data_IF_935052654169
#
_entry.id   IF_935052654169
#
_cell.length_a   1.000
_cell.length_b   1.000
_cell.length_c   1.000
_cell.angle_alpha   90.00
_cell.angle_beta   90.00
_cell.angle_gamma   90.00
#
_symmetry.space_group_name_H-M   'P 1'
#
loop_
_entity.id
_entity.type
_entity.pdbx_description
1 polymer ?
#
# COMPACT_ATOMS: atom_id res chain seq x y z
N UNK A 1 3.59 -17.70 -9.64
CA UNK A 1 2.35 -17.20 -9.31
C UNK A 1 1.95 -16.28 -10.36
N UNK A 2 1.12 -16.51 -11.26
CA UNK A 2 -0.13 -15.81 -11.99
C UNK A 2 -0.66 -14.98 -10.66
N UNK A 3 -0.59 -13.92 -11.21
CA UNK A 3 -1.46 -12.57 -11.00
C UNK A 3 -0.43 -11.72 -9.48
N UNK A 4 0.37 -10.87 -10.12
CA UNK A 4 0.72 -10.09 -9.82
C UNK A 4 -0.20 -8.53 -9.77
N UNK A 5 0.23 -7.66 -8.40
CA UNK A 5 -0.44 -6.54 -8.02
C UNK A 5 -1.58 -5.96 -9.11
N UNK A 6 -0.70 -5.81 -10.34
CA UNK A 6 -1.50 -5.25 -11.60
C UNK A 6 -2.34 -6.27 -12.73
N UNK A 7 -2.70 -7.03 -11.66
CA UNK A 7 -4.16 -7.74 -12.38
C UNK A 7 -5.77 -7.09 -11.67
N UNK A 8 -6.17 -6.73 -12.45
CA UNK A 8 -7.65 -5.60 -12.33
C UNK A 8 -8.45 -6.70 -11.68
N UNK A 9 -8.04 -8.16 -11.31
CA UNK A 9 -9.32 -8.71 -10.71
C UNK A 9 -8.55 -8.49 -8.76
N UNK A 10 -7.52 -8.56 -9.28
CA UNK A 10 -6.45 -8.48 -7.30
C UNK A 10 -6.32 -7.14 -7.48
N UNK A 11 -6.54 -6.17 -8.04
CA UNK A 11 -6.92 -4.26 -7.94
C UNK A 11 -7.96 -4.35 -7.40
N UNK A 12 -9.11 -4.89 -8.39
CA UNK A 12 -10.61 -4.70 -7.20
C UNK A 12 -10.60 -5.49 -6.23
N UNK A 13 -10.12 -6.71 -5.93
CA UNK A 13 -10.19 -7.14 -4.73
C UNK A 13 -9.39 -6.37 -3.67
N UNK A 14 -8.19 -6.05 -3.96
CA UNK A 14 -7.86 -5.31 -3.13
C UNK A 14 -8.25 -3.60 -2.49
N UNK A 15 -9.05 -3.24 -3.43
CA UNK A 15 -10.01 -2.06 -3.08
C UNK A 15 -11.71 -2.41 -2.53
N UNK A 16 -12.15 -3.63 -2.75
CA UNK A 16 -13.20 -4.02 -2.32
C UNK A 16 -12.58 -4.44 -0.73
N UNK A 17 -11.38 -4.83 0.02
CA UNK A 17 -10.86 -5.46 0.92
C UNK A 17 -11.30 -3.84 1.76
N UNK A 18 -10.40 -2.90 1.28
CA UNK A 18 -10.18 -1.34 1.88
C UNK A 18 -11.06 -0.75 2.08
N UNK A 19 -12.20 -0.92 1.61
CA UNK A 19 -13.79 -0.36 1.46
C UNK A 19 -14.76 -1.19 2.19
N UNK A 20 -14.37 -2.55 2.49
CA UNK A 20 -15.47 -3.11 3.15
C UNK A 20 -15.24 -3.04 4.70
N UNK A 21 -14.17 -3.29 4.72
CA UNK A 21 -13.52 -3.55 6.13
C UNK A 21 -13.10 -2.70 6.93
N UNK A 22 -12.91 -2.30 8.22
CA UNK A 22 -12.04 -1.33 8.97
C UNK A 22 -10.77 -2.59 9.46
N UNK A 23 -9.87 -1.70 8.63
CA UNK A 23 -8.39 -2.63 8.71
C UNK A 23 -7.82 -1.94 9.74
N UNK A 24 -6.64 -2.40 10.67
CA UNK A 24 -6.16 -2.44 11.67
C UNK A 24 -4.36 -2.27 11.11
N UNK A 25 -3.71 -1.59 11.31
CA UNK A 25 -2.14 -1.70 11.04
C UNK A 25 -1.77 -2.67 10.69
N UNK A 26 -1.71 -4.07 11.64
CA UNK A 26 -1.42 -5.54 10.94
C UNK A 26 -2.08 -5.87 9.93
N UNK A 27 -3.35 -5.47 9.61
CA UNK A 27 -3.80 -6.58 8.49
C UNK A 27 -3.35 -5.91 7.01
N UNK A 28 -3.18 -4.82 6.83
CA UNK A 28 -2.73 -4.11 5.59
C UNK A 28 -0.86 -4.70 5.47
N UNK A 29 -0.51 -4.95 6.47
CA UNK A 29 1.23 -5.42 6.70
C UNK A 29 0.95 -6.84 6.01
N UNK A 30 -0.42 -7.73 6.69
CA UNK A 30 -0.37 -8.96 6.05
C UNK A 30 -0.90 -8.86 4.46
N UNK A 31 -0.91 -8.06 4.35
CA UNK A 31 -2.06 -8.04 2.87
C UNK A 31 -1.02 -7.72 2.05
N UNK A 32 0.30 -6.55 2.12
CA UNK A 32 1.60 -6.34 1.53
C UNK A 32 2.27 -8.00 0.75
N UNK A 33 2.12 -8.71 2.32
CA UNK A 33 3.20 -9.88 1.97
C UNK A 33 2.27 -10.79 0.97
N UNK A 34 1.06 -11.12 1.31
CA UNK A 34 0.83 -11.82 -0.13
C UNK A 34 0.62 -11.21 -1.56
N UNK A 35 0.70 -9.88 -1.59
CA UNK A 35 0.90 -9.22 -2.93
C UNK A 35 1.52 -8.85 -3.87
N UNK A 36 2.93 -8.06 -2.39
CA UNK A 36 3.83 -7.59 -2.72
C UNK A 36 5.29 -8.31 -2.86
N UNK A 37 6.22 -7.75 -3.95
CA UNK A 37 7.30 -8.72 -3.78
C UNK A 37 8.33 -8.14 -2.53
N UNK A 38 9.82 -8.40 -2.47
CA UNK A 38 9.90 -8.06 -1.09
C UNK A 38 10.44 -6.59 -1.41
N UNK A 39 11.25 -6.16 -2.50
CA UNK A 39 11.54 -4.72 -3.04
C UNK A 39 10.43 -3.84 -2.83
N UNK A 40 8.90 -4.29 -3.71
CA UNK A 40 7.58 -3.90 -3.46
C UNK A 40 7.13 -3.21 -2.24
N UNK A 41 7.24 -4.24 -1.07
CA UNK A 41 6.98 -4.29 0.23
C UNK A 41 7.94 -2.50 1.23
N UNK A 42 9.42 -2.91 0.73
CA UNK A 42 10.18 -1.76 0.80
C UNK A 42 9.52 -0.49 0.89
N UNK A 43 8.82 -0.16 -0.48
CA UNK A 43 8.71 1.07 -1.12
C UNK A 43 7.57 1.61 -0.53
N UNK A 44 6.78 0.76 -0.61
CA UNK A 44 5.18 0.93 -0.14
C UNK A 44 5.57 1.63 1.36
N UNK A 45 6.47 0.51 2.31
CA UNK A 45 6.19 0.98 4.16
C UNK A 45 6.68 2.41 3.63
N UNK A 46 7.90 2.72 2.96
CA UNK A 46 8.73 4.01 3.29
C UNK A 46 7.61 4.83 2.56
N UNK A 47 6.77 4.57 1.68
CA UNK A 47 5.73 5.73 1.06
C UNK A 47 4.94 6.27 1.96
N UNK A 48 4.40 4.83 2.78
CA UNK A 48 3.23 5.06 4.20
C UNK A 48 3.47 5.26 5.04
N UNK A 49 5.07 5.34 5.12
CA UNK A 49 5.62 5.89 6.96
C UNK A 49 5.58 7.46 6.48
N UNK A 50 5.96 8.22 5.54
CA UNK A 50 6.12 9.40 5.15
C UNK A 50 5.14 9.89 4.67
N UNK A 51 3.83 9.05 4.58
CA UNK A 51 2.48 9.59 4.25
C UNK A 51 1.58 10.13 5.89
N UNK A 52 1.88 9.18 6.51
CA UNK A 52 1.45 9.24 8.16
C UNK A 52 2.42 10.39 8.71
N UNK A 53 3.52 10.61 8.76
CA UNK A 53 4.16 11.67 9.21
C UNK A 53 3.42 13.04 8.44
N UNK A 54 3.72 13.18 7.30
CA UNK A 54 2.63 14.13 6.74
C UNK A 54 1.95 14.54 7.26
N UNK A 55 0.74 13.34 7.55
CA UNK A 55 -0.46 13.34 7.93
C UNK A 55 -0.86 14.25 9.36
N UNK A 56 0.41 13.60 10.01
CA UNK A 56 0.37 13.88 11.76
C UNK A 56 0.97 15.24 11.96
N UNK A 57 1.66 15.76 10.92
CA UNK A 57 1.47 17.09 11.00
C UNK A 57 0.31 17.85 10.61
N UNK A 58 -0.12 17.49 10.06
CA UNK A 58 -1.48 18.16 9.63
C UNK A 58 -2.52 18.09 10.60
N UNK A 59 -2.15 17.32 11.27
CA UNK A 59 -3.16 16.34 12.64
C UNK A 59 -2.88 17.51 13.51
N UNK A 60 -2.22 18.41 13.80
CA UNK A 60 -1.60 19.18 14.52
C UNK A 60 -2.93 20.52 14.85
N UNK A 61 -3.91 20.55 13.96
CA UNK A 61 -4.59 21.24 13.84
C UNK A 61 -5.63 20.96 14.67
N UNK A 62 -5.93 19.77 14.79
CA UNK A 62 -6.94 19.15 15.81
C UNK A 62 -7.38 19.56 16.91
N UNK A 63 -8.09 18.96 18.06
CA UNK A 63 -8.30 19.19 19.60
C UNK A 63 -6.90 18.84 19.74
N UNK A 64 -6.51 19.43 21.19
CA UNK A 64 -4.99 18.72 21.75
C UNK A 64 -5.10 17.74 22.29
N UNK A 65 -4.56 16.31 21.79
CA UNK A 65 -4.64 15.05 22.63
C UNK A 65 -5.66 14.57 21.24
N UNK A 66 -6.08 14.85 20.34
CA UNK A 66 -6.54 13.85 19.37
C UNK A 66 -5.23 12.51 19.01
N UNK A 67 -6.23 11.66 19.12
CA UNK A 67 -5.38 10.43 18.43
C UNK A 67 -4.73 10.12 17.46
N UNK A 68 -4.84 10.88 16.40
CA UNK A 68 -4.36 10.82 15.16
C UNK A 68 -3.30 11.89 15.15
N UNK A 69 -2.67 12.16 16.46
CA UNK A 69 -1.71 13.28 16.53
C UNK A 69 -0.40 12.14 16.80
N UNK A 70 -0.72 10.99 17.13
CA UNK A 70 0.04 10.17 17.37
C UNK A 70 0.51 9.00 16.17
N UNK A 71 2.09 9.37 15.54
CA UNK A 71 2.55 8.52 14.38
C UNK A 71 2.27 6.99 15.04
N UNK A 72 2.75 6.90 16.24
CA UNK A 72 2.64 5.12 16.91
C UNK A 72 1.04 4.19 16.74
N UNK A 73 0.30 5.32 16.97
CA UNK A 73 -1.27 4.31 16.53
C UNK A 73 -1.42 4.61 15.15
N UNK A 74 -1.15 5.38 14.06
CA UNK A 74 -1.12 5.57 12.76
C UNK A 74 -0.55 3.87 12.15
N UNK A 75 0.75 3.93 12.53
CA UNK A 75 1.37 2.85 12.14
C UNK A 75 1.40 1.19 12.54
N UNK A 76 0.69 1.24 13.37
CA UNK A 76 0.83 0.07 14.71
C UNK A 76 2.26 -0.35 15.09
N UNK A 77 3.06 0.94 15.58
CA UNK A 77 4.25 0.70 16.44
C UNK A 77 4.37 1.34 17.77
N UNK A 78 5.08 1.18 18.57
CA UNK A 78 5.24 1.18 20.03
C UNK A 78 4.24 0.02 20.78
N UNK A 79 3.33 0.70 21.76
CA UNK A 79 2.67 0.27 22.31
C UNK A 79 1.42 -0.79 21.55
N UNK A 80 1.58 0.05 20.36
CA UNK A 80 0.50 -0.93 18.88
C UNK A 80 1.06 -1.67 18.18
N UNK A 81 2.03 -2.36 18.40
CA UNK A 81 2.70 -3.47 17.81
C UNK A 81 1.71 -4.90 17.57
N UNK A 82 0.92 -4.65 19.33
CA UNK A 82 -0.07 -5.94 19.01
C UNK A 82 -1.15 -5.52 18.37
N UNK A 83 -2.04 -6.46 17.64
CA UNK A 83 -2.86 -6.36 17.07
C UNK A 83 -4.11 -5.97 17.79
N UNK A 84 -4.57 -7.38 18.81
CA UNK A 84 -5.43 -6.61 19.70
C UNK A 84 -5.26 -5.29 20.32
N UNK A 85 -4.76 -4.74 20.61
CA UNK A 85 -4.24 -3.34 21.12
C UNK A 85 -4.74 -2.59 19.82
N UNK A 86 -4.00 -2.77 18.34
CA UNK A 86 -4.80 -1.53 17.36
C UNK A 86 -6.34 -1.88 17.39
N UNK A 87 -6.89 -3.09 17.49
CA UNK A 87 -8.51 -2.81 17.45
C UNK A 87 -9.40 -2.21 17.98
N UNK A 88 -8.31 -1.96 19.72
CA UNK A 88 -8.97 -1.18 20.23
C UNK A 88 -8.86 0.50 20.13
N UNK A 89 -7.93 1.16 18.95
CA UNK A 89 -7.86 2.37 18.25
C UNK A 89 -9.32 3.23 18.31
N UNK A 90 -9.32 4.19 18.25
CA UNK A 90 -10.33 5.24 17.70
C UNK A 90 -10.67 4.94 16.73
N UNK A 91 -11.98 4.75 15.75
CA UNK A 91 -12.75 4.53 14.64
C UNK A 91 -12.02 5.61 13.19
N UNK A 92 -11.49 7.12 14.32
CA UNK A 92 -10.95 8.08 13.31
C UNK A 92 -9.56 7.74 13.04
N UNK A 93 -8.77 7.20 13.92
CA UNK A 93 -6.96 6.68 13.63
C UNK A 93 -7.13 5.56 12.60
N UNK A 94 -8.04 4.42 12.93
CA UNK A 94 -8.00 3.68 11.65
C UNK A 94 -8.66 3.77 10.39
N UNK A 95 -9.69 4.93 10.57
CA UNK A 95 -9.80 5.19 8.92
C UNK A 95 -8.77 5.83 8.35
N UNK A 96 -7.86 6.84 8.93
CA UNK A 96 -7.17 7.94 8.46
C UNK A 96 -6.02 6.50 7.74
N UNK A 97 -5.43 5.91 9.49
CA UNK A 97 -4.34 5.27 8.71
C UNK A 97 -4.44 4.36 7.55
N UNK A 98 -5.86 3.59 7.61
CA UNK A 98 -6.11 2.81 5.95
C UNK A 98 -5.99 3.88 5.05
N UNK A 99 -6.56 4.74 5.21
CA UNK A 99 -6.37 5.61 3.57
C UNK A 99 -5.27 5.87 3.91
N UNK A 100 -4.11 6.26 4.46
CA UNK A 100 -2.90 6.66 4.05
C UNK A 100 -1.78 5.43 3.48
N UNK A 101 -2.06 4.31 4.49
CA UNK A 101 -1.66 2.61 3.63
C UNK A 101 -2.11 2.30 2.16
N UNK A 102 -3.35 2.25 1.75
CA UNK A 102 -4.39 2.25 0.96
C UNK A 102 -3.34 2.88 -0.71
N UNK A 103 -3.36 4.09 -0.33
CA UNK A 103 -2.58 5.22 -1.60
C UNK A 103 -1.19 4.51 -1.93
N UNK A 104 -0.09 4.20 -1.16
CA UNK A 104 1.13 3.76 -1.87
C UNK A 104 0.71 2.32 -2.44
N UNK A 105 0.25 1.85 -2.18
CA UNK A 105 -0.01 0.45 -2.29
C UNK A 105 -0.33 0.50 -4.15
N UNK A 106 -1.24 1.06 -4.51
CA UNK A 106 -1.02 1.73 -6.34
C UNK A 106 0.19 2.58 -6.96
N UNK A 107 0.79 3.57 -5.83
CA UNK A 107 1.88 4.01 -6.22
C UNK A 107 3.20 2.94 -6.48
N UNK A 108 3.55 1.99 -5.51
CA UNK A 108 4.13 0.98 -5.99
C UNK A 108 4.03 0.09 -6.94
N UNK A 109 2.79 -0.53 -7.36
CA UNK A 109 1.95 -0.85 -9.15
C UNK A 109 2.86 -0.22 -10.04
N UNK A 110 3.03 1.45 -10.00
CA UNK A 110 3.24 2.09 -11.04
C UNK A 110 4.80 2.42 -11.51
N UNK A 111 5.49 2.30 -9.95
CA UNK A 111 6.86 2.10 -9.91
C UNK A 111 8.02 0.84 -10.74
N UNK A 112 7.01 -0.16 -10.57
CA UNK A 112 7.38 -1.10 -10.89
C UNK A 112 7.08 -1.15 -12.35
N UNK A 113 6.70 -0.47 -12.98
CA UNK A 113 6.86 -0.42 -14.81
C UNK A 113 7.59 0.58 -14.91
N UNK A 114 7.61 1.83 -14.20
CA UNK A 114 9.05 3.08 -14.10
C UNK A 114 10.41 2.68 -14.02
N UNK A 115 11.04 1.30 -13.39
CA UNK A 115 12.20 0.64 -13.32
C UNK A 115 12.08 -0.30 -14.54
N UNK A 116 11.38 -0.36 -15.77
CA UNK A 116 11.43 -1.39 -16.83
C UNK A 116 11.79 -0.09 -17.76
N UNK A 117 12.58 0.62 -18.34
CA UNK A 117 13.73 0.79 -19.33
C UNK A 117 12.72 0.48 -21.05
N UNK A 118 12.16 0.84 -21.79
CA UNK A 118 11.24 0.41 -22.87
C UNK A 118 12.38 -0.69 -23.76
N UNK A 119 13.63 -0.12 -23.46
CA UNK A 119 15.04 -1.04 -24.15
C UNK A 119 15.38 -2.51 -23.60
N UNK A 120 14.60 -2.19 -22.23
CA UNK A 120 15.38 -3.55 -21.51
C UNK A 120 13.76 -4.32 -21.49
N UNK A 121 13.11 -4.51 -22.07
CA UNK A 121 12.10 -4.94 -22.08
C UNK A 121 11.82 -5.93 -23.63
N UNK A 122 11.72 -7.31 -23.31
CA UNK A 122 12.24 -8.00 -24.60
C UNK A 122 11.23 -9.19 -23.93
N UNK A 123 10.31 -10.08 -25.28
CA UNK A 123 9.52 -11.22 -24.77
C UNK A 123 10.32 -12.24 -24.37
N UNK A 124 9.86 -12.95 -23.21
CA UNK A 124 10.43 -13.91 -22.90
C UNK A 124 9.60 -15.32 -23.53
N UNK A 125 10.24 -16.20 -23.75
CA UNK A 125 10.00 -17.37 -24.93
C UNK A 125 9.48 -18.15 -24.43
N UNK A 126 8.50 -18.12 -22.98
CA UNK A 126 7.53 -18.51 -22.51
C UNK A 126 6.50 -17.32 -22.13
N UNK A 127 6.86 -16.61 -22.50
CA UNK A 127 5.64 -15.05 -22.55
C UNK A 127 4.44 -15.22 -23.45
N UNK A 128 3.10 -14.59 -23.20
CA UNK A 128 2.66 -14.44 -24.64
C UNK A 128 3.17 -13.00 -24.92
N UNK A 129 2.24 -12.77 -26.90
CA UNK A 129 2.72 -11.46 -27.11
C UNK A 129 2.01 -10.73 -26.46
N UNK A 130 0.42 -10.85 -26.49
CA UNK A 130 -0.13 -9.80 -25.82
C UNK A 130 0.39 -9.22 -23.99
N UNK A 131 0.81 -10.23 -22.98
CA UNK A 131 1.42 -9.90 -21.87
C UNK A 131 2.84 -9.23 -22.38
N UNK A 132 3.28 -9.32 -23.31
CA UNK A 132 4.60 -8.51 -24.02
C UNK A 132 4.04 -7.28 -24.07
N UNK A 133 3.19 -6.90 -24.87
CA UNK A 133 2.46 -5.84 -25.08
C UNK A 133 1.89 -4.66 -24.21
N UNK A 134 1.20 -5.38 -23.37
CA UNK A 134 0.67 -4.88 -22.03
C UNK A 134 2.24 -3.92 -21.35
N UNK A 135 2.92 -4.68 -20.71
CA UNK A 135 4.27 -4.48 -20.28
C UNK A 135 4.73 -2.90 -21.31
N UNK A 136 5.14 -3.80 -22.44
CA UNK A 136 5.50 -2.59 -23.37
C UNK A 136 5.06 -0.96 -23.24
N UNK A 137 3.31 -1.09 -23.60
CA UNK A 137 2.95 -0.04 -23.70
C UNK A 137 2.57 0.71 -22.14
N UNK A 138 2.72 -0.27 -20.96
CA UNK A 138 2.92 1.05 -20.04
C UNK A 138 4.52 0.75 -19.49
N UNK A 139 5.35 0.98 -20.43
CA UNK A 139 6.22 1.86 -19.83
C UNK A 139 6.41 2.58 -20.84
N UNK A 140 5.82 3.23 -21.98
CA UNK A 140 5.86 3.87 -22.80
C UNK A 140 4.86 5.32 -22.67
N UNK A 141 3.99 4.98 -21.72
CA UNK A 141 3.13 5.91 -20.98
C UNK A 141 4.10 6.59 -19.56
#
# INVERSE_FOLDING_TARGET
MQNGLMNPYVQSLIDHIFTSWLLVPFDYKKLEDAFLKPTQKLLWLVDWEQRVEAAVTENFSLPQGDPRQFTDMLLGKGAYVNPQEQSKLDVAVLQQSQGLAREPLWAVSDMGLLKLSYVTIRQEPKETFMSFLDLLRGALD
#
